data_IF_491049606673
#
_entry.id   IF_491049606673
#
_cell.length_a   1.000
_cell.length_b   1.000
_cell.length_c   1.000
_cell.angle_alpha   90.00
_cell.angle_beta   90.00
_cell.angle_gamma   90.00
#
_symmetry.space_group_name_H-M   'P 1'
#
loop_
_entity.id
_entity.type
_entity.pdbx_description
1 polymer ?
#
# COMPACT_ATOMS: atom_id res chain seq x y z
N UNK A 1 3.76 0.57 27.36
CA UNK A 1 3.99 -0.49 26.39
C UNK A 1 4.87 0.55 25.68
N UNK A 2 6.14 -0.09 25.30
CA UNK A 2 6.94 0.54 24.37
C UNK A 2 6.61 0.17 22.64
N UNK A 3 6.98 0.41 22.07
CA UNK A 3 6.57 0.02 20.25
C UNK A 3 7.89 -1.44 20.07
N UNK A 4 8.98 -1.47 21.17
CA UNK A 4 9.72 -2.29 20.73
C UNK A 4 8.99 -3.77 21.73
N UNK A 5 8.37 -3.38 22.53
CA UNK A 5 7.54 -4.53 22.84
C UNK A 5 6.21 -5.54 22.24
N UNK A 6 6.28 -4.63 20.75
CA UNK A 6 5.42 -5.39 19.92
C UNK A 6 5.70 -5.79 19.03
N UNK A 7 4.75 -7.17 19.18
CA UNK A 7 5.13 -8.36 17.61
C UNK A 7 4.17 -7.80 16.82
N UNK A 8 5.10 -7.76 15.85
CA UNK A 8 4.27 -7.14 14.30
C UNK A 8 4.24 -8.50 13.38
N UNK A 9 3.15 -8.53 12.74
CA UNK A 9 2.95 -9.84 11.22
C UNK A 9 2.73 -8.76 10.09
N UNK A 10 3.42 -9.09 9.15
CA UNK A 10 3.52 -8.48 8.29
C UNK A 10 2.67 -8.80 7.05
N UNK A 11 1.56 -8.64 6.41
CA UNK A 11 0.80 -9.24 5.52
C UNK A 11 1.11 -8.05 4.18
N UNK A 12 1.10 -9.01 3.21
CA UNK A 12 1.43 -9.02 1.77
C UNK A 12 -0.63 -9.31 1.34
N UNK A 13 -1.17 -8.62 0.91
CA UNK A 13 -2.53 -8.58 0.94
C UNK A 13 -2.79 -9.58 -0.37
N UNK A 14 -2.05 -9.48 -1.59
CA UNK A 14 -2.46 -10.13 -2.78
C UNK A 14 -1.68 -11.73 -2.53
N UNK A 15 -1.13 -12.11 -1.55
CA UNK A 15 -0.55 -13.43 -1.18
C UNK A 15 -1.41 -13.99 -0.10
N UNK A 16 -1.72 -13.22 0.62
CA UNK A 16 -2.29 -13.49 2.08
C UNK A 16 -3.23 -14.82 2.08
N UNK A 17 -4.70 -14.22 1.64
CA UNK A 17 -5.78 -15.11 1.62
C UNK A 17 -6.62 -14.65 0.83
N UNK A 18 -7.08 -15.50 -0.55
CA UNK A 18 -7.86 -15.16 -1.28
C UNK A 18 -9.26 -15.88 -1.07
N UNK A 19 -10.61 -14.99 -0.95
CA UNK A 19 -11.62 -15.13 -0.42
C UNK A 19 -12.88 -15.49 -1.23
N UNK A 20 -12.72 -15.33 -2.62
CA UNK A 20 -13.25 -15.27 -3.96
C UNK A 20 -12.45 -16.27 -5.07
N UNK A 21 -11.40 -16.70 -5.12
CA UNK A 21 -11.33 -17.64 -5.58
C UNK A 21 -10.48 -17.21 -7.07
N UNK A 22 -10.09 -15.73 -7.34
CA UNK A 22 -9.41 -15.30 -8.44
C UNK A 22 -7.75 -15.24 -8.43
N UNK A 23 -7.42 -16.10 -7.24
CA UNK A 23 -6.56 -16.39 -7.55
C UNK A 23 -5.17 -14.93 -6.68
N UNK A 24 -5.90 -14.32 -6.18
CA UNK A 24 -5.17 -12.95 -5.88
C UNK A 24 -6.19 -12.91 -4.25
N UNK A 25 -5.23 -12.69 -3.11
CA UNK A 25 -5.56 -12.54 -1.59
C UNK A 25 -6.39 -11.04 -1.52
N UNK A 26 -7.26 -10.83 -0.60
CA UNK A 26 -7.71 -9.53 -0.47
C UNK A 26 -8.34 -9.35 0.85
N UNK A 27 -8.74 -8.56 0.97
CA UNK A 27 -9.05 -7.56 2.38
C UNK A 27 -9.99 -8.58 3.02
N UNK A 28 -10.92 -8.87 2.39
CA UNK A 28 -12.05 -10.13 3.41
C UNK A 28 -11.05 -11.04 3.36
N UNK A 29 -10.33 -11.88 2.68
CA UNK A 29 -9.75 -13.10 3.08
C UNK A 29 -8.93 -12.85 4.60
N UNK A 30 -8.25 -11.47 4.71
CA UNK A 30 -7.63 -11.05 5.75
C UNK A 30 -8.55 -11.19 7.18
N UNK A 31 -9.84 -10.59 6.39
CA UNK A 31 -11.38 -10.63 7.47
C UNK A 31 -11.01 -11.76 8.14
N UNK A 32 -11.40 -12.62 7.34
CA UNK A 32 -11.75 -14.03 7.61
C UNK A 32 -10.79 -14.35 8.71
N UNK A 33 -9.26 -14.21 8.08
CA UNK A 33 -8.56 -14.94 8.90
C UNK A 33 -8.11 -14.24 10.65
N UNK A 34 -8.44 -13.27 11.08
CA UNK A 34 -8.57 -12.83 11.68
C UNK A 34 -8.13 -13.47 13.56
N UNK A 35 -9.33 -14.62 13.16
CA UNK A 35 -9.32 -15.75 14.67
C UNK A 35 -7.60 -16.20 14.40
N UNK A 36 -7.28 -16.30 13.61
CA UNK A 36 -5.95 -17.18 12.86
C UNK A 36 -4.83 -16.26 14.14
N UNK A 37 -5.07 -14.55 13.49
CA UNK A 37 -3.84 -13.82 13.35
C UNK A 37 -4.21 -13.50 15.17
N UNK A 38 -4.77 -14.01 15.57
CA UNK A 38 -5.63 -13.69 17.36
C UNK A 38 -4.68 -14.51 18.19
N UNK A 39 -4.95 -16.17 17.59
CA UNK A 39 -4.34 -17.50 17.70
C UNK A 39 -2.31 -17.09 17.98
N UNK A 40 -1.83 -15.86 16.29
CA UNK A 40 -0.63 -15.66 17.03
C UNK A 40 -0.24 -15.19 17.98
N UNK A 41 -1.18 -14.63 18.96
CA UNK A 41 -0.60 -13.06 19.73
C UNK A 41 0.15 -12.15 19.02
N UNK A 42 -0.39 -11.72 18.01
CA UNK A 42 0.14 -10.57 17.40
C UNK A 42 -0.16 -9.51 18.36
N UNK A 43 0.52 -8.01 17.88
CA UNK A 43 0.20 -6.35 18.67
C UNK A 43 -0.64 -5.74 17.33
N UNK A 44 0.10 -6.19 16.52
CA UNK A 44 -0.20 -5.32 15.30
C UNK A 44 0.31 -6.01 13.54
N UNK A 45 -1.00 -5.51 12.76
CA UNK A 45 -0.22 -6.14 11.26
C UNK A 45 0.51 -4.70 10.55
N UNK A 46 1.52 -5.01 9.82
CA UNK A 46 2.18 -4.09 8.63
C UNK A 46 1.50 -5.07 7.42
N UNK A 47 0.43 -3.79 6.51
CA UNK A 47 0.31 -4.03 5.58
C UNK A 47 1.59 -3.56 4.51
N UNK A 48 1.74 -4.24 3.29
CA UNK A 48 2.62 -3.74 2.48
C UNK A 48 0.72 -3.35 1.65
N UNK A 49 1.41 -2.13 0.39
CA UNK A 49 0.70 -1.29 0.01
C UNK A 49 -0.26 -2.26 -0.53
N UNK A 50 -1.50 -1.46 -0.56
CA UNK A 50 -3.05 -1.83 -1.46
C UNK A 50 -3.87 -0.75 -1.88
N UNK A 51 -3.08 0.47 -1.98
CA UNK A 51 -3.50 1.38 -2.68
C UNK A 51 -3.76 1.28 -4.20
N UNK A 52 -4.62 1.99 -5.03
CA UNK A 52 -4.46 1.98 -6.48
C UNK A 52 -3.35 1.83 -7.33
N UNK A 53 -2.67 1.18 -8.10
CA UNK A 53 -1.79 0.75 -8.17
C UNK A 53 -1.67 0.31 -9.46
N UNK A 54 -0.70 0.63 -10.72
CA UNK A 54 -0.91 -0.33 -12.28
C UNK A 54 0.16 -1.54 -11.71
N UNK A 55 0.56 -1.83 -9.94
CA UNK A 55 1.10 -3.45 -10.26
C UNK A 55 2.33 -3.45 -10.72
N UNK A 56 2.98 -2.07 -11.42
CA UNK A 56 3.95 -2.50 -12.22
C UNK A 56 5.28 -3.13 -11.10
N UNK A 57 5.23 -2.31 -10.09
CA UNK A 57 6.03 -2.75 -8.80
C UNK A 57 5.60 -3.05 -7.54
N UNK A 58 4.56 -4.31 -7.97
CA UNK A 58 3.67 -4.87 -6.52
C UNK A 58 3.00 -3.81 -5.60
N UNK A 59 2.67 -2.74 -6.20
CA UNK A 59 1.93 -2.11 -5.41
C UNK A 59 2.56 -0.89 -4.91
N UNK A 60 3.71 -0.79 -4.97
CA UNK A 60 5.02 0.30 -4.86
C UNK A 60 4.95 1.48 -5.62
N UNK A 61 3.83 1.24 -6.86
CA UNK A 61 3.97 2.55 -7.87
C UNK A 61 2.94 3.13 -7.16
N UNK A 62 2.47 3.44 -6.57
CA UNK A 62 0.74 3.94 -6.17
C UNK A 62 0.21 5.54 -7.10
N UNK A 63 -0.76 5.38 -7.47
CA UNK A 63 -1.42 5.96 -8.76
C UNK A 63 -2.54 6.45 -7.59
N UNK A 64 -3.29 6.34 -6.73
CA UNK A 64 -4.59 6.78 -6.09
C UNK A 64 -3.72 6.44 -4.94
N UNK A 65 -3.57 7.61 -3.56
CA UNK A 65 -3.11 7.11 -1.95
C UNK A 65 -4.62 7.39 -1.20
N UNK A 66 -5.98 7.74 -2.04
CA UNK A 66 -6.61 8.16 -1.11
C UNK A 66 -7.77 6.76 -1.14
N UNK A 67 -7.45 5.76 -2.26
CA UNK A 67 -8.19 4.50 -2.67
C UNK A 67 -7.42 2.83 -2.30
N UNK A 68 -8.16 2.28 -1.99
CA UNK A 68 -7.95 0.79 -2.22
C UNK A 68 -8.08 0.58 -3.70
N UNK A 69 -7.10 -0.32 -3.72
CA UNK A 69 -6.62 -1.08 -5.42
C UNK A 69 -8.23 -1.83 -5.21
N UNK A 70 -9.07 -1.95 -6.60
CA UNK A 70 -10.00 -2.64 -6.83
C UNK A 70 -9.91 -4.35 -6.70
N UNK A 71 -8.58 -4.46 -6.81
CA UNK A 71 -8.05 -6.05 -7.11
C UNK A 71 -8.11 -6.32 -5.32
N UNK A 72 -7.74 -5.69 -4.64
CA UNK A 72 -7.69 -6.06 -3.21
C UNK A 72 -8.85 -5.86 -2.56
N UNK A 73 -10.30 -4.85 -3.05
CA UNK A 73 -11.24 -5.26 -2.00
C UNK A 73 -11.83 -3.41 -2.73
N UNK A 74 -12.69 -2.67 -1.35
CA UNK A 74 -13.13 -1.51 -1.28
C UNK A 74 -13.07 -1.09 -0.54
N UNK A 75 -13.30 0.04 0.03
CA UNK A 75 -12.57 1.03 1.15
C UNK A 75 -13.57 0.60 2.00
N UNK A 76 -14.91 0.51 2.06
CA UNK A 76 -15.83 -0.33 3.12
C UNK A 76 -15.03 -2.06 3.85
N UNK A 77 -14.68 -2.27 2.19
CA UNK A 77 -14.10 -4.01 3.41
C UNK A 77 -12.60 -3.53 4.36
N UNK A 78 -11.90 -2.54 3.91
CA UNK A 78 -11.18 -1.96 4.38
C UNK A 78 -11.43 -1.02 6.00
N UNK A 79 -12.80 -0.45 6.11
CA UNK A 79 -13.32 0.17 7.16
C UNK A 79 -13.75 -1.37 8.14
N UNK A 80 -14.59 -2.04 7.34
CA UNK A 80 -14.67 -3.18 8.17
C UNK A 80 -13.53 -4.17 8.76
N UNK A 81 -12.16 -4.00 8.03
CA UNK A 81 -11.22 -4.70 8.28
C UNK A 81 -10.65 -4.36 9.54
N UNK A 82 -10.13 -2.78 9.63
CA UNK A 82 -9.93 -1.73 10.50
C UNK A 82 -10.98 -1.94 12.20
N UNK A 83 -12.59 -1.74 11.77
CA UNK A 83 -13.13 -2.17 13.09
C UNK A 83 -12.82 -3.39 13.86
N UNK A 84 -13.13 -4.41 12.88
CA UNK A 84 -12.56 -6.21 13.58
C UNK A 84 -11.60 -6.22 13.65
N UNK A 85 -10.19 -5.51 13.35
CA UNK A 85 -8.84 -5.52 14.44
C UNK A 85 -8.83 -5.10 15.43
N UNK A 86 -9.62 -3.49 15.43
CA UNK A 86 -9.75 -2.99 16.58
C UNK A 86 -10.55 -3.82 17.46
N UNK A 87 -11.25 -4.22 17.69
CA UNK A 87 -11.89 -5.22 18.06
C UNK A 87 -11.57 -6.46 18.99
N UNK A 88 -10.58 -6.84 17.42
CA UNK A 88 -9.70 -7.82 17.78
C UNK A 88 -8.14 -7.88 19.10
N UNK A 89 -7.92 -6.39 19.36
CA UNK A 89 -7.00 -5.55 20.01
C UNK A 89 -5.62 -5.58 19.46
N UNK A 90 -5.34 -5.75 17.67
CA UNK A 90 -4.86 -5.42 17.14
C UNK A 90 -4.25 -4.32 15.94
N UNK A 91 -3.79 -3.96 15.99
CA UNK A 91 -3.20 -2.62 15.71
C UNK A 91 -2.35 -2.65 14.02
N UNK A 92 -2.86 -1.67 13.33
CA UNK A 92 -2.77 -1.56 12.38
C UNK A 92 -1.67 -0.50 11.65
N UNK A 93 -1.18 -0.75 11.02
CA UNK A 93 0.67 0.15 10.36
C UNK A 93 0.33 0.12 8.89
N UNK A 94 0.46 1.03 8.01
CA UNK A 94 0.12 0.78 6.79
C UNK A 94 2.07 1.13 6.44
N UNK A 95 2.24 0.47 5.12
CA UNK A 95 3.37 1.11 4.19
C UNK A 95 3.16 2.15 3.55
N UNK A 96 3.45 3.50 3.73
CA UNK A 96 3.33 4.71 3.31
C UNK A 96 4.28 5.11 1.89
N UNK A 97 4.32 4.70 0.79
CA UNK A 97 5.20 4.89 -0.36
C UNK A 97 5.21 6.58 -0.46
N UNK A 98 6.07 7.05 0.74
CA UNK A 98 6.32 8.50 0.15
C UNK A 98 7.48 9.02 -0.36
N UNK A 99 8.43 8.27 -0.96
CA UNK A 99 9.82 8.59 -1.94
C UNK A 99 9.63 9.02 -3.49
N UNK A 100 8.13 7.74 -3.59
CA UNK A 100 7.71 8.24 -5.37
C UNK A 100 6.09 7.82 -5.89
N UNK A 101 5.82 7.95 -6.45
CA UNK A 101 4.17 7.93 -7.22
C UNK A 101 4.51 7.23 -8.15
N UNK A 102 3.46 6.50 -8.80
CA UNK A 102 3.63 6.17 -10.07
C UNK A 102 3.52 6.45 -11.08
N UNK A 103 3.56 6.05 -12.06
CA UNK A 103 3.95 7.11 -13.37
C UNK A 103 2.38 7.75 -13.72
N UNK A 104 1.61 6.58 -12.84
CA UNK A 104 -0.09 7.18 -13.83
C UNK A 104 -0.57 8.03 -12.94
N UNK A 105 -0.08 7.99 -11.49
CA UNK A 105 -0.55 9.30 -10.68
C UNK A 105 -0.99 10.65 -11.12
N UNK A 106 -1.81 11.09 -10.84
CA UNK A 106 -2.51 12.68 -11.56
C UNK A 106 -1.65 13.51 -11.25
N UNK A 107 -0.70 13.42 -10.06
CA UNK A 107 0.47 14.89 -9.99
C UNK A 107 1.18 14.37 -11.08
N UNK A 108 1.57 13.10 -11.41
CA UNK A 108 2.95 13.21 -12.15
C UNK A 108 2.53 13.51 -13.35
N UNK A 109 0.91 13.07 -14.05
CA UNK A 109 0.88 13.33 -15.41
C UNK A 109 0.47 14.91 -15.54
N UNK A 110 0.10 15.54 -14.41
CA UNK A 110 0.10 17.07 -14.64
C UNK A 110 1.42 17.52 -14.28
N UNK A 111 2.36 17.09 -13.97
CA UNK A 111 3.90 17.86 -14.06
C UNK A 111 4.46 17.13 -15.48
N UNK A 112 4.02 16.50 -15.84
CA UNK A 112 4.54 16.01 -17.36
C UNK A 112 3.87 16.76 -18.74
N UNK A 113 2.66 17.15 -18.46
CA UNK A 113 1.90 18.23 -18.86
C UNK A 113 2.18 19.81 -18.56
N UNK A 114 3.09 20.05 -18.19
CA UNK A 114 3.98 21.44 -17.86
C UNK A 114 3.36 22.10 -16.18
N UNK A 115 2.30 21.52 -16.10
CA UNK A 115 1.69 22.33 -14.16
C UNK A 115 2.84 22.55 -13.38
N UNK A 116 3.17 23.77 -13.14
CA UNK A 116 4.07 24.34 -12.48
C UNK A 116 4.19 23.75 -10.74
N UNK A 117 2.89 24.01 -10.33
CA UNK A 117 2.54 23.76 -9.14
C UNK A 117 2.93 22.06 -9.05
N UNK A 118 2.42 20.61 -10.14
CA UNK A 118 2.74 19.76 -10.02
C UNK A 118 4.22 19.62 -9.78
N UNK A 119 4.63 19.95 -10.68
CA UNK A 119 6.19 19.92 -10.51
C UNK A 119 6.95 20.46 -9.75
N UNK A 120 6.48 20.77 -8.99
CA UNK A 120 7.29 21.49 -8.12
C UNK A 120 7.31 20.25 -6.67
N UNK A 121 6.53 19.53 -6.93
CA UNK A 121 6.14 17.62 -6.23
C UNK A 121 7.18 16.85 -6.06
N UNK A 122 8.05 17.03 -7.54
CA UNK A 122 9.44 16.69 -7.94
C UNK A 122 10.63 17.00 -8.16
N UNK A 123 11.76 16.15 -8.08
CA UNK A 123 13.05 16.56 -8.83
C UNK A 123 13.28 16.41 -9.85
N UNK A 124 12.33 16.94 -10.62
CA UNK A 124 12.86 17.08 -11.98
C UNK A 124 14.54 17.65 -12.54
N UNK A 125 15.28 16.56 -13.54
CA UNK A 125 16.51 16.81 -13.42
C UNK A 125 17.02 16.52 -14.78
N UNK A 126 17.91 17.16 -15.40
CA UNK A 126 18.13 16.66 -16.75
C UNK A 126 19.05 15.28 -16.62
N UNK A 127 19.18 14.73 -17.47
CA UNK A 127 19.73 13.31 -17.37
C UNK A 127 21.23 13.90 -17.37
N UNK A 128 22.06 12.72 -16.86
CA UNK A 128 23.77 12.94 -16.72
C UNK A 128 24.27 12.65 -18.36
N UNK A 129 25.56 13.06 -18.44
CA UNK A 129 25.38 13.23 -19.94
C UNK A 129 25.56 11.94 -20.51
N UNK A 130 25.77 10.99 -19.94
CA UNK A 130 25.52 9.20 -20.13
C UNK A 130 24.75 9.06 -20.57
N UNK A 131 23.46 9.24 -20.15
CA UNK A 131 21.73 9.43 -20.46
C UNK A 131 21.19 8.22 -18.91
N UNK A 132 22.24 8.13 -18.35
CA UNK A 132 21.84 7.76 -16.83
C UNK A 132 20.68 8.63 -16.00
N UNK A 133 19.61 8.37 -15.85
CA UNK A 133 18.81 8.96 -15.06
C UNK A 133 18.99 8.85 -13.55
N UNK A 134 18.35 9.85 -12.50
CA UNK A 134 18.98 9.34 -10.93
C UNK A 134 18.36 8.42 -10.42
N UNK A 135 17.47 7.61 -10.52
CA UNK A 135 16.79 6.35 -10.16
C UNK A 135 18.31 5.04 -10.26
N UNK A 136 19.37 5.75 -11.02
CA UNK A 136 20.38 4.12 -10.91
C UNK A 136 21.79 4.67 -10.60
N UNK A 137 21.56 5.51 -9.02
CA UNK A 137 22.28 5.70 -8.28
C UNK A 137 22.58 4.88 -7.34
#
# INVERSE_FOLDING_TARGET
>A
MTFQDKVIYQIYPKSFYDSDGDGIGDLRGIIAKISYLKKLNIDMIWFNPFFVSPQNDNGYDIADYYKVDPTFGTMADFEELAAKLKEAHIGIMLDMVLNHTSTDHEWFQKALAGDKKYQAFYYLRDPKPNGLSLIHI
#
